data_IF_506682827400
#
_entry.id   IF_506682827400
#
_cell.length_a   1.000
_cell.length_b   1.000
_cell.length_c   1.000
_cell.angle_alpha   90.00
_cell.angle_beta   90.00
_cell.angle_gamma   90.00
#
_symmetry.space_group_name_H-M   'P 1'
#
loop_
_entity.id
_entity.type
_entity.pdbx_description
1 polymer ?
#
# COMPACT_ATOMS: atom_id res chain seq x y z
N UNK A 1 -43.04 30.30 -20.19
CA UNK A 1 -41.87 30.41 -19.76
C UNK A 1 -41.35 29.47 -19.24
N UNK A 2 -40.31 28.83 -19.96
CA UNK A 2 -39.98 27.49 -19.62
C UNK A 2 -38.42 27.66 -19.44
N UNK A 3 -37.97 27.08 -18.06
CA UNK A 3 -36.83 27.35 -18.12
C UNK A 3 -36.18 25.66 -18.06
N UNK A 4 -34.92 26.22 -19.49
CA UNK A 4 -34.50 25.41 -19.84
C UNK A 4 -33.17 24.75 -18.97
N UNK A 5 -33.19 24.07 -17.75
CA UNK A 5 -32.69 24.08 -17.32
C UNK A 5 -31.12 23.03 -18.29
N UNK A 6 -29.82 24.10 -18.43
CA UNK A 6 -28.97 23.02 -19.18
C UNK A 6 -28.40 22.09 -18.24
N UNK A 7 -28.73 21.40 -18.73
CA UNK A 7 -27.75 19.78 -18.11
C UNK A 7 -26.57 20.08 -18.29
N UNK A 8 -25.51 20.28 -17.60
CA UNK A 8 -24.48 20.14 -17.70
C UNK A 8 -23.91 18.83 -17.71
N UNK A 9 -23.30 18.24 -19.01
CA UNK A 9 -22.79 16.71 -18.92
C UNK A 9 -21.66 16.63 -18.29
N UNK A 10 -21.66 16.23 -17.02
CA UNK A 10 -20.61 15.96 -16.47
C UNK A 10 -19.47 14.73 -16.39
N UNK A 11 -18.29 15.17 -17.39
CA UNK A 11 -17.70 14.18 -17.30
C UNK A 11 -17.15 13.59 -17.00
N UNK A 12 -17.28 11.85 -16.72
CA UNK A 12 -16.64 11.25 -15.52
C UNK A 12 -15.60 11.44 -15.03
N UNK A 13 -14.72 11.52 -13.99
CA UNK A 13 -13.70 12.11 -13.95
C UNK A 13 -12.74 10.77 -13.25
N UNK A 14 -12.04 10.85 -13.73
CA UNK A 14 -10.85 9.54 -13.37
C UNK A 14 -10.37 8.81 -14.58
N UNK A 15 -9.60 7.84 -14.37
CA UNK A 15 -9.37 6.79 -15.54
C UNK A 15 -10.92 6.22 -15.91
N UNK A 16 -10.90 6.07 -17.15
CA UNK A 16 -12.41 5.52 -17.97
C UNK A 16 -12.32 3.92 -17.65
N UNK A 17 -13.60 3.66 -17.31
CA UNK A 17 -13.67 2.10 -16.33
C UNK A 17 -12.90 1.63 -15.35
N UNK A 18 -11.97 2.08 -15.06
CA UNK A 18 -11.76 2.01 -13.45
C UNK A 18 -12.74 1.63 -12.40
N UNK A 19 -12.04 0.42 -11.90
CA UNK A 19 -13.38 0.35 -10.88
C UNK A 19 -12.48 0.36 -9.44
N UNK A 20 -11.90 0.26 -8.96
CA UNK A 20 -10.65 0.19 -7.53
C UNK A 20 -9.29 0.41 -8.20
N UNK A 21 -9.00 0.60 -7.03
CA UNK A 21 -6.73 0.18 -7.21
C UNK A 21 -6.84 -0.82 -7.24
N UNK A 22 -5.99 -1.76 -7.94
CA UNK A 22 -5.45 -3.01 -7.81
C UNK A 22 -4.59 -3.64 -6.65
N UNK A 23 -3.68 -2.88 -7.17
CA UNK A 23 -2.54 -3.37 -6.34
C UNK A 23 -1.37 -1.88 -5.84
N UNK A 24 -0.66 -2.09 -5.20
CA UNK A 24 0.58 -0.82 -4.48
C UNK A 24 1.69 -1.92 -5.35
N UNK A 25 2.92 -1.24 -5.44
CA UNK A 25 3.86 -1.79 -6.14
C UNK A 25 5.08 -0.84 -5.00
N UNK A 26 5.88 -1.87 -4.84
CA UNK A 26 7.38 -1.55 -3.96
C UNK A 26 8.92 -2.79 -4.82
N UNK A 27 9.88 -1.86 -5.07
CA UNK A 27 10.92 -2.28 -5.17
C UNK A 27 11.83 -2.89 -3.86
N UNK A 28 12.12 -4.06 -3.48
CA UNK A 28 12.99 -4.19 -2.65
C UNK A 28 14.29 -5.44 -2.83
N UNK A 29 14.89 -4.80 -1.47
CA UNK A 29 16.36 -5.31 -2.16
C UNK A 29 16.95 -6.73 -2.21
N UNK A 30 15.87 -7.76 -1.59
CA UNK A 30 16.20 -9.14 -1.59
C UNK A 30 14.42 -9.72 -1.60
N UNK A 31 13.78 -10.45 -2.47
CA UNK A 31 12.58 -10.92 -2.86
C UNK A 31 12.27 -11.56 -1.60
N UNK A 32 13.19 -12.77 -1.45
CA UNK A 32 12.93 -13.64 -0.62
C UNK A 32 12.65 -12.86 0.92
N UNK A 33 13.38 -12.32 1.45
CA UNK A 33 13.73 -11.51 2.92
C UNK A 33 12.41 -10.67 2.62
N UNK A 34 11.56 -9.97 1.82
CA UNK A 34 10.54 -9.22 1.82
C UNK A 34 9.58 -10.04 1.52
N UNK A 35 9.12 -11.20 1.34
CA UNK A 35 7.84 -11.73 1.18
C UNK A 35 7.74 -12.42 2.40
N UNK A 36 9.00 -13.19 2.64
CA UNK A 36 8.83 -13.64 4.29
C UNK A 36 8.58 -12.39 5.23
N UNK A 37 9.01 -11.56 5.60
CA UNK A 37 8.78 -10.40 6.20
C UNK A 37 7.19 -9.73 6.04
N UNK A 38 6.19 -10.21 5.06
CA UNK A 38 4.96 -9.59 4.66
C UNK A 38 4.16 -10.83 5.01
N UNK A 39 4.37 -12.19 5.14
CA UNK A 39 3.88 -13.32 5.32
C UNK A 39 3.78 -13.43 6.94
N UNK A 40 5.21 -13.34 7.59
CA UNK A 40 5.26 -13.64 8.96
C UNK A 40 4.99 -12.44 9.82
N UNK A 41 5.17 -10.98 9.32
CA UNK A 41 5.18 -9.88 10.29
C UNK A 41 4.09 -9.34 10.04
N UNK A 42 3.89 -9.04 8.72
CA UNK A 42 2.30 -8.18 7.88
C UNK A 42 0.93 -9.05 8.38
N UNK A 43 0.96 -10.78 7.81
CA UNK A 43 -0.55 -11.33 7.74
C UNK A 43 -0.66 -11.52 6.27
N UNK A 44 0.39 -11.14 5.43
CA UNK A 44 -0.04 -11.45 4.26
C UNK A 44 -0.01 -13.02 3.46
N UNK A 45 -1.08 -13.08 2.13
CA UNK A 45 -0.48 -14.10 1.92
C UNK A 45 -0.23 -14.16 0.48
N UNK A 46 0.76 -15.03 -0.34
CA UNK A 46 1.37 -14.27 -1.30
C UNK A 46 0.84 -15.88 -2.38
N UNK A 47 0.76 -15.04 -3.18
CA UNK A 47 -0.73 -15.55 -4.65
C UNK A 47 0.23 -16.15 -5.59
N UNK A 48 1.24 -15.33 -6.35
CA UNK A 48 2.24 -16.14 -6.88
C UNK A 48 3.22 -15.04 -6.91
N UNK A 49 4.30 -15.91 -8.15
CA UNK A 49 5.96 -15.19 -8.31
C UNK A 49 5.91 -15.23 -9.91
N UNK A 50 6.67 -14.33 -10.53
CA UNK A 50 7.26 -14.27 -11.76
C UNK A 50 8.56 -14.17 -11.29
N UNK A 51 9.55 -15.37 -12.13
CA UNK A 51 10.79 -15.10 -11.95
C UNK A 51 11.60 -14.69 -13.54
N UNK A 52 13.05 -14.05 -13.52
CA UNK A 52 13.44 -13.54 -14.70
C UNK A 52 12.76 -12.92 -15.45
N UNK A 53 12.40 -11.80 -15.36
CA UNK A 53 11.79 -10.99 -16.23
C UNK A 53 12.78 -10.14 -16.34
N UNK A 54 12.81 -10.58 -17.96
CA UNK A 54 13.86 -9.80 -18.59
C UNK A 54 13.75 -9.45 -20.33
N UNK A 55 14.44 -8.85 -20.65
CA UNK A 55 14.47 -8.71 -22.58
C UNK A 55 16.29 -8.36 -22.35
N UNK A 56 16.71 -9.34 -23.53
CA UNK A 56 18.11 -9.36 -23.43
C UNK A 56 18.86 -8.99 -24.71
N UNK A 57 17.87 -8.40 -25.71
CA UNK A 57 18.54 -8.23 -26.87
C UNK A 57 17.40 -6.71 -27.46
N UNK A 58 16.51 -6.64 -26.92
CA UNK A 58 15.49 -4.98 -27.14
C UNK A 58 15.73 -4.57 -26.30
N UNK A 59 14.42 -3.43 -26.48
CA UNK A 59 14.48 -2.30 -25.47
C UNK A 59 12.76 -2.71 -24.20
N UNK A 60 12.54 -3.78 -24.18
CA UNK A 60 10.95 -3.77 -23.90
C UNK A 60 10.71 -3.52 -22.30
N UNK A 61 12.17 -3.75 -21.65
CA UNK A 61 12.20 -3.35 -20.14
C UNK A 61 12.10 -2.11 -20.10
N UNK A 62 12.42 -1.29 -20.48
CA UNK A 62 12.52 0.53 -21.23
C UNK A 62 11.27 1.05 -21.53
N UNK A 63 10.83 0.40 -22.75
CA UNK A 63 9.67 0.90 -22.84
C UNK A 63 8.65 0.34 -22.53
N UNK A 64 8.18 -0.45 -21.84
CA UNK A 64 6.77 -0.82 -21.08
C UNK A 64 7.32 -0.64 -19.49
N UNK A 65 8.24 -0.67 -18.81
CA UNK A 65 8.29 -0.41 -17.73
C UNK A 65 9.62 0.91 -17.28
N UNK A 66 9.40 1.46 -17.94
CA UNK A 66 10.81 2.54 -17.89
C UNK A 66 11.53 2.15 -16.84
N UNK A 67 12.58 1.48 -16.72
CA UNK A 67 13.72 0.92 -16.24
C UNK A 67 14.75 0.61 -17.28
N UNK A 68 16.22 0.52 -17.01
CA UNK A 68 17.09 0.34 -17.83
C UNK A 68 17.03 -0.72 -18.74
N UNK A 69 17.01 -0.97 -19.68
CA UNK A 69 16.76 -1.84 -21.30
C UNK A 69 17.44 -3.25 -20.81
N UNK A 70 18.63 -3.12 -19.68
CA UNK A 70 19.01 -4.66 -19.33
C UNK A 70 18.45 -4.70 -18.02
N UNK A 71 17.44 -3.90 -17.58
CA UNK A 71 16.91 -4.94 -16.15
C UNK A 71 16.34 -5.62 -16.58
N UNK A 72 16.43 -6.78 -15.19
CA UNK A 72 16.08 -7.92 -14.65
C UNK A 72 15.36 -7.84 -13.48
N UNK A 73 13.93 -8.47 -13.42
CA UNK A 73 13.34 -8.67 -12.38
C UNK A 73 12.31 -10.04 -12.14
N UNK A 74 12.24 -10.00 -10.60
CA UNK A 74 11.82 -10.92 -9.85
C UNK A 74 10.42 -10.20 -9.43
N UNK A 75 9.39 -11.21 -9.44
CA UNK A 75 8.12 -10.82 -8.64
C UNK A 75 7.43 -11.23 -7.69
N UNK A 76 6.93 -11.09 -6.79
CA UNK A 76 5.98 -11.79 -6.16
C UNK A 76 4.77 -10.77 -5.82
N UNK A 77 3.35 -11.11 -6.29
CA UNK A 77 1.87 -10.33 -5.79
C UNK A 77 1.58 -11.38 -4.50
N UNK A 78 0.96 -10.49 -2.79
CA UNK A 78 0.98 -10.97 -2.32
C UNK A 78 -0.66 -9.85 -2.29
N UNK A 79 -1.03 -10.65 -1.33
CA UNK A 79 -2.61 -10.13 -0.65
C UNK A 79 -2.12 -9.61 0.87
N UNK A 80 -2.60 -8.48 0.91
CA UNK A 80 -2.46 -8.07 2.64
C UNK A 80 -4.17 -7.22 2.94
N UNK A 81 -4.25 -8.04 3.97
CA UNK A 81 -5.73 -7.91 4.35
C UNK A 81 -6.83 -8.22 3.33
N UNK A 82 -8.13 -7.59 3.54
CA UNK A 82 -9.40 -8.00 3.09
C UNK A 82 -8.91 -7.25 1.64
N UNK A 83 -8.41 -6.27 1.68
CA UNK A 83 -8.89 -5.34 0.16
C UNK A 83 -7.81 -5.13 -0.37
N UNK A 84 -6.34 -4.95 0.17
CA UNK A 84 -5.06 -4.52 -0.89
C UNK A 84 -4.34 -5.65 -1.48
N UNK A 85 -3.82 -5.48 -2.74
CA UNK A 85 -2.81 -6.12 -3.28
C UNK A 85 -1.79 -5.35 -3.20
N UNK A 86 -0.32 -6.18 -2.71
CA UNK A 86 0.91 -5.50 -2.64
C UNK A 86 1.67 -6.48 -3.66
N UNK A 87 2.32 -6.00 -4.89
CA UNK A 87 3.48 -6.00 -5.44
C UNK A 87 4.90 -6.02 -5.27
N UNK A 88 5.81 -6.86 -5.16
CA UNK A 88 7.06 -6.69 -4.74
C UNK A 88 7.84 -7.32 -5.81
N UNK A 89 8.94 -6.16 -6.06
CA UNK A 89 9.92 -6.55 -7.13
C UNK A 89 11.54 -6.15 -6.66
N UNK A 90 12.04 -7.17 -7.40
CA UNK A 90 13.59 -7.27 -6.59
C UNK A 90 14.02 -7.24 -8.39
N UNK A 91 14.57 -5.61 -8.74
CA UNK A 91 15.20 -5.24 -9.54
C UNK A 91 16.72 -5.76 -9.76
N UNK A 92 17.23 -5.52 -10.52
CA UNK A 92 19.10 -5.70 -10.47
C UNK A 92 18.84 -4.74 -12.04
N UNK A 93 19.65 -3.37 -12.14
CA UNK A 93 19.92 -2.66 -13.29
C UNK A 93 21.17 -2.10 -13.16
N UNK A 94 21.90 -1.63 -14.54
CA UNK A 94 23.14 -0.99 -14.16
C UNK A 94 23.07 0.17 -13.08
N UNK A 95 22.22 1.02 -13.52
CA UNK A 95 21.82 2.44 -13.49
C UNK A 95 20.93 2.26 -12.16
N UNK A 96 20.82 1.24 -11.22
CA UNK A 96 20.00 1.13 -10.15
C UNK A 96 20.51 1.96 -9.03
N UNK A 97 19.79 2.95 -7.86
CA UNK A 97 19.72 3.20 -7.06
C UNK A 97 19.00 2.88 -6.10
N UNK A 98 19.95 2.25 -5.50
CA UNK A 98 19.91 1.39 -4.25
C UNK A 98 19.50 1.59 -3.05
N UNK A 99 19.30 3.44 -2.82
CA UNK A 99 19.37 3.74 -1.68
C UNK A 99 17.58 4.08 -1.39
N UNK A 100 17.32 3.28 -0.47
CA UNK A 100 15.63 3.56 -0.21
C UNK A 100 15.56 4.87 0.88
N UNK A 101 14.75 5.55 -0.19
CA UNK A 101 14.00 7.20 0.04
C UNK A 101 13.36 7.09 1.61
N UNK A 102 13.96 8.35 2.08
CA UNK A 102 13.31 8.36 3.85
C UNK A 102 11.47 9.39 3.16
N UNK A 103 11.22 9.22 4.31
CA UNK A 103 9.45 9.84 3.90
C UNK A 103 9.73 11.29 3.38
N UNK A 104 10.34 11.97 3.62
CA UNK A 104 10.42 13.49 3.31
C UNK A 104 11.47 13.46 1.36
N UNK A 105 11.64 12.53 1.03
CA UNK A 105 12.63 12.80 -0.48
C UNK A 105 11.41 12.23 -0.95
N UNK A 106 11.56 12.84 -2.34
CA UNK A 106 10.60 13.01 -3.71
C UNK A 106 10.82 11.05 -4.09
N UNK A 107 9.63 10.60 -4.02
CA UNK A 107 9.32 9.06 -4.13
C UNK A 107 9.25 8.61 -2.62
N UNK A 108 9.61 9.39 -1.54
CA UNK A 108 9.27 8.77 -0.69
C UNK A 108 8.26 8.33 0.05
N UNK A 109 7.76 7.46 0.85
CA UNK A 109 6.44 6.80 0.86
C UNK A 109 6.24 5.57 2.42
N UNK A 110 5.27 5.23 2.24
CA UNK A 110 5.01 4.80 4.25
C UNK A 110 3.55 3.94 3.35
N UNK A 111 3.76 2.39 3.95
CA UNK A 111 2.45 1.98 3.99
C UNK A 111 1.67 2.14 5.62
N UNK A 112 0.71 2.19 5.26
CA UNK A 112 0.05 2.55 6.83
C UNK A 112 -1.20 1.29 7.06
N UNK A 113 -1.31 0.76 8.25
CA UNK A 113 -2.00 -0.28 8.86
C UNK A 113 -3.05 0.50 10.23
N UNK A 114 -4.22 0.13 9.05
CA UNK A 114 -5.34 0.39 10.43
C UNK A 114 -5.76 -0.49 11.38
N UNK A 115 -4.82 -0.42 12.84
CA UNK A 115 -5.14 -1.13 14.01
C UNK A 115 -5.89 -0.84 15.14
N UNK A 116 -6.62 -1.68 15.93
CA UNK A 116 -7.48 -1.76 16.83
C UNK A 116 -7.03 -0.97 17.93
N UNK A 117 -5.64 -1.41 18.34
CA UNK A 117 -4.70 -1.19 19.68
C UNK A 117 -3.43 -0.75 18.94
N UNK A 118 -3.13 0.32 19.45
CA UNK A 118 -1.40 0.91 18.42
C UNK A 118 -0.32 0.85 20.00
N UNK A 119 -0.66 0.71 20.78
CA UNK A 119 0.32 0.07 21.89
C UNK A 119 0.49 -1.07 22.04
N UNK A 120 -0.63 -2.51 21.73
CA UNK A 120 -0.44 -3.50 21.40
C UNK A 120 0.42 -4.05 19.88
N UNK A 121 0.20 -3.23 18.78
CA UNK A 121 1.07 -3.00 17.75
C UNK A 121 2.49 -2.73 18.24
N UNK A 122 2.67 -1.67 18.53
CA UNK A 122 4.06 -1.36 18.69
C UNK A 122 4.89 -2.42 19.46
N UNK A 123 4.30 -2.89 21.04
CA UNK A 123 5.15 -3.75 21.37
C UNK A 123 5.32 -5.43 20.62
N UNK A 124 4.25 -5.97 19.45
CA UNK A 124 4.59 -6.64 18.66
C UNK A 124 5.38 -6.58 17.78
N UNK A 125 5.59 -5.16 17.03
CA UNK A 125 6.46 -4.91 16.17
C UNK A 125 8.10 -4.80 16.58
N UNK A 126 7.92 -4.37 18.16
CA UNK A 126 9.36 -4.31 18.57
C UNK A 126 10.32 -6.03 19.19
N UNK A 127 9.20 -6.68 19.06
CA UNK A 127 9.93 -8.49 19.52
C UNK A 127 10.19 -8.14 18.04
N UNK A 128 9.75 -7.79 16.81
CA UNK A 128 9.86 -8.56 15.57
C UNK A 128 11.51 -8.71 15.03
N UNK A 129 11.81 -9.45 14.47
CA UNK A 129 13.73 -9.44 14.03
C UNK A 129 14.18 -8.58 12.74
N UNK A 130 14.86 -7.60 13.01
CA UNK A 130 15.34 -6.34 12.34
C UNK A 130 13.76 -5.31 12.16
N UNK A 131 13.43 -5.70 12.65
CA UNK A 131 12.40 -4.46 12.67
C UNK A 131 12.69 -3.14 13.77
N UNK A 132 12.64 -2.11 13.37
CA UNK A 132 12.90 -0.64 14.35
C UNK A 132 11.60 0.36 14.14
N UNK A 133 11.35 0.38 15.42
CA UNK A 133 10.45 1.25 15.72
C UNK A 133 10.87 2.78 16.18
N UNK A 134 9.89 3.93 15.27
CA UNK A 134 10.43 4.97 15.51
C UNK A 134 9.76 5.78 16.29
N UNK A 135 10.36 6.04 17.21
CA UNK A 135 9.49 6.81 18.57
C UNK A 135 8.51 5.84 19.33
N UNK A 136 7.88 6.78 20.45
CA UNK A 136 6.71 5.87 21.12
C UNK A 136 5.29 6.87 20.46
N UNK A 137 4.08 5.69 20.20
CA UNK A 137 2.79 6.18 19.56
C UNK A 137 2.44 7.60 19.95
N UNK A 138 1.93 8.08 19.20
CA UNK A 138 1.69 9.40 19.56
C UNK A 138 0.12 9.94 18.92
N UNK A 139 -0.28 10.65 19.47
CA UNK A 139 -1.62 11.08 19.73
C UNK A 139 -2.11 12.68 18.98
N UNK A 140 -2.55 12.71 17.62
CA UNK A 140 -2.67 14.14 17.62
C UNK A 140 -3.87 14.66 17.99
N UNK A 141 -3.84 16.01 18.45
CA UNK A 141 -4.48 16.87 19.74
C UNK A 141 -5.46 17.98 18.97
N UNK A 142 -5.10 18.30 17.55
CA UNK A 142 -5.95 19.14 17.23
C UNK A 142 -6.48 18.92 15.91
N UNK A 143 -6.61 19.69 14.89
CA UNK A 143 -6.65 19.49 13.42
C UNK A 143 -7.82 19.11 12.66
N UNK A 144 -7.61 18.62 11.95
CA UNK A 144 -8.69 17.80 10.98
C UNK A 144 -8.73 16.41 11.38
N UNK A 145 -7.76 15.60 11.60
CA UNK A 145 -7.41 14.11 12.15
C UNK A 145 -7.27 14.34 13.86
N UNK A 146 -7.66 14.97 14.81
CA UNK A 146 -7.54 15.35 16.36
C UNK A 146 -8.31 13.95 16.41
N UNK A 147 -7.36 12.86 17.73
CA UNK A 147 -7.63 11.47 18.23
C UNK A 147 -7.42 10.97 17.50
N UNK A 148 -6.69 10.74 15.68
CA UNK A 148 -5.56 10.14 15.25
C UNK A 148 -4.30 9.46 16.32
N UNK A 149 -4.14 8.14 16.29
CA UNK A 149 -3.04 7.80 17.28
C UNK A 149 -2.18 6.64 16.04
N UNK A 150 -0.63 7.15 16.39
CA UNK A 150 -0.18 6.55 15.26
C UNK A 150 1.43 6.04 15.76
N UNK A 151 2.16 5.05 15.00
CA UNK A 151 3.29 5.45 15.05
C UNK A 151 3.97 4.60 13.83
N UNK A 152 5.28 5.53 13.40
CA UNK A 152 6.27 4.62 12.06
C UNK A 152 7.09 3.90 12.70
N UNK A 153 7.65 2.55 12.04
CA UNK A 153 8.40 1.69 12.05
C UNK A 153 9.37 0.90 10.82
N UNK A 154 10.25 0.59 10.48
CA UNK A 154 10.74 0.21 9.25
C UNK A 154 10.73 -1.59 9.59
N UNK A 155 10.84 -1.94 8.31
CA UNK A 155 10.85 -3.54 7.71
C UNK A 155 12.48 -3.30 8.06
N UNK A 156 13.16 -4.73 8.08
CA UNK A 156 14.39 -5.03 8.29
C UNK A 156 15.44 -4.33 7.18
N UNK A 157 14.87 -3.92 5.54
CA UNK A 157 15.56 -3.79 4.79
C UNK A 157 15.49 -2.03 4.68
N UNK A 158 14.63 -1.49 5.76
CA UNK A 158 14.57 0.35 5.93
C UNK A 158 13.66 1.02 5.48
N UNK A 159 12.33 0.17 4.33
CA UNK A 159 11.22 0.56 3.97
C UNK A 159 10.88 1.26 4.94
N UNK A 160 9.79 2.10 5.31
CA UNK A 160 8.99 2.53 6.19
C UNK A 160 7.64 2.49 6.38
N UNK A 161 7.04 2.24 7.47
CA UNK A 161 5.09 1.50 7.51
C UNK A 161 4.99 2.18 8.78
N UNK A 162 3.17 2.67 8.87
CA UNK A 162 2.67 3.11 9.90
C UNK A 162 1.83 2.03 10.50
N UNK A 163 1.15 2.16 11.74
CA UNK A 163 0.15 1.69 12.56
C UNK A 163 -0.66 2.90 12.75
N UNK A 164 -1.86 2.89 12.79
CA UNK A 164 -2.77 4.00 12.89
C UNK A 164 -4.04 3.41 13.59
N UNK A 165 -4.36 4.28 14.03
CA UNK A 165 -5.94 3.67 15.03
C UNK A 165 -6.76 5.25 14.74
N UNK A 166 -8.03 5.58 14.34
CA UNK A 166 -8.73 6.48 14.14
C UNK A 166 -9.78 6.88 14.78
N UNK A 167 -10.27 7.62 15.48
CA UNK A 167 -11.62 7.39 16.78
C UNK A 167 -12.84 7.59 15.16
N UNK A 168 -14.21 7.31 15.61
CA UNK A 168 -15.06 7.60 14.51
C UNK A 168 -15.42 8.94 14.88
N UNK A 169 -15.97 9.83 13.98
CA UNK A 169 -16.21 11.23 13.69
C UNK A 169 -14.82 11.80 13.88
N UNK A 170 -14.25 11.70 13.27
CA UNK A 170 -13.11 12.62 12.58
C UNK A 170 -13.33 13.97 12.27
N UNK A 171 -13.01 15.20 12.31
CA UNK A 171 -13.10 16.17 12.48
C UNK A 171 -13.04 16.66 11.31
N UNK A 172 -12.64 16.32 10.49
CA UNK A 172 -13.17 16.83 8.92
C UNK A 172 -13.89 16.24 8.44
N UNK A 173 -14.51 15.39 9.00
CA UNK A 173 -16.29 15.33 8.11
C UNK A 173 -16.79 16.39 8.96
N UNK A 174 -16.90 17.27 9.21
CA UNK A 174 -17.38 18.34 9.34
C UNK A 174 -17.30 19.44 8.59
N UNK A 175 -16.32 18.88 7.31
CA UNK A 175 -15.92 20.50 6.26
C UNK A 175 -16.15 19.34 4.69
N UNK A 176 -16.21 18.23 4.86
CA UNK A 176 -16.63 17.79 3.56
C UNK A 176 -17.82 16.39 3.97
N UNK A 177 -18.42 15.89 2.65
CA UNK A 177 -19.35 14.56 2.36
C UNK A 177 -18.38 13.31 2.52
N UNK A 178 -16.99 13.96 2.37
CA UNK A 178 -15.98 12.76 1.56
C UNK A 178 -15.74 11.80 3.20
N UNK A 179 -15.41 10.35 2.92
CA UNK A 179 -15.14 9.86 3.97
C UNK A 179 -13.47 8.78 3.85
N UNK A 180 -13.12 8.51 4.79
CA UNK A 180 -11.86 7.35 4.33
C UNK A 180 -12.76 6.15 4.36
N UNK A 181 -12.09 5.37 3.43
CA UNK A 181 -12.62 4.03 3.50
C UNK A 181 -12.06 3.44 5.18
N UNK A 182 -13.27 2.65 6.02
CA UNK A 182 -13.07 2.79 7.32
C UNK A 182 -12.42 0.91 7.29
N UNK A 183 -12.20 0.79 8.29
CA UNK A 183 -11.65 -0.50 8.79
C UNK A 183 -12.50 -1.60 8.42
N UNK A 184 -11.91 -2.82 7.53
CA UNK A 184 -12.73 -4.32 7.56
C UNK A 184 -12.69 -5.05 8.74
N UNK A 185 -13.78 -5.58 9.15
CA UNK A 185 -13.82 -6.54 10.23
C UNK A 185 -13.19 -7.16 10.67
N UNK A 186 -12.41 -7.66 9.97
CA UNK A 186 -11.74 -8.91 9.81
C UNK A 186 -10.07 -8.59 8.74
N UNK A 187 -8.81 -8.81 8.98
CA UNK A 187 -7.51 -9.36 8.71
C UNK A 187 -7.89 -10.51 7.45
N UNK A 188 -8.41 -11.29 7.71
CA UNK A 188 -8.58 -12.60 7.18
C UNK A 188 -9.42 -12.20 5.84
N UNK A 189 -8.66 -13.14 4.61
CA UNK A 189 -9.60 -13.16 3.68
C UNK A 189 -10.92 -14.18 3.55
N UNK A 190 -11.28 -14.71 4.57
CA UNK A 190 -12.10 -15.88 4.61
C UNK A 190 -13.63 -14.58 4.60
N UNK A 191 -13.61 -13.82 4.96
CA UNK A 191 -15.37 -13.21 4.61
C UNK A 191 -15.40 -12.78 3.46
N UNK A 192 -14.09 -12.18 2.31
CA UNK A 192 -14.62 -12.05 0.91
C UNK A 192 -14.24 -12.73 -0.35
N UNK A 193 -14.49 -13.70 -0.16
CA UNK A 193 -14.70 -15.10 -0.96
C UNK A 193 -16.54 -14.97 -1.64
N UNK A 194 -17.20 -14.08 -1.29
CA UNK A 194 -18.46 -14.43 -2.07
C UNK A 194 -19.07 -13.10 -3.24
N UNK A 195 -18.94 -13.42 -4.17
CA UNK A 195 -19.83 -13.06 -5.77
C UNK A 195 -18.37 -12.30 -6.43
N UNK A 196 -18.48 -13.19 -7.20
CA UNK A 196 -18.03 -13.02 -8.99
C UNK A 196 -19.63 -13.73 -8.97
N UNK A 197 -20.75 -12.99 -9.27
CA UNK A 197 -21.48 -13.05 -10.01
C UNK A 197 -21.41 -13.73 -11.49
N UNK A 198 -21.83 -14.88 -11.65
CA UNK A 198 -22.19 -15.45 -12.67
C UNK A 198 -23.61 -14.87 -13.46
N UNK A 199 -22.91 -13.85 -14.46
CA UNK A 199 -23.62 -13.07 -15.29
C UNK A 199 -23.89 -13.86 -17.11
N UNK A 200 -24.91 -14.62 -16.98
CA UNK A 200 -25.01 -14.88 -17.77
C UNK A 200 -25.07 -14.01 -19.27
#
# INVERSE_FOLDING_TARGET
MTNLESGRSVTPRGIPTATNVDHVAYTVPDLDEAVEFFIDVLGADLLYRLDDVKDEEGDWMHRQLGVHPRARAQIAMLRLGPVTNVELFQYEAPDQNVQIPKNSDYGGHHLAFYVTDVDAAAEYLRAQPGVTVLGEPQTITDGPIAGDRWMYFRAPWGMQMEVLNMPPGMPYEQRTSARLFGPCSSWTSSDVGGNVGDGG
#
